data_IF_974480422669
#
_entry.id   IF_974480422669
#
_cell.length_a   1.000
_cell.length_b   1.000
_cell.length_c   1.000
_cell.angle_alpha   90.00
_cell.angle_beta   90.00
_cell.angle_gamma   90.00
#
_symmetry.space_group_name_H-M   'P 1'
#
loop_
_entity.id
_entity.type
_entity.pdbx_description
1 polymer ?
#
# COMPACT_ATOMS: atom_id res chain seq x y z
N UNK A 1 -44.88 -11.05 3.87
CA UNK A 1 -44.00 -11.31 5.34
C UNK A 1 -43.25 -10.42 3.88
N UNK A 2 -42.59 -9.45 4.92
CA UNK A 2 -42.18 -8.03 4.54
C UNK A 2 -40.74 -8.37 3.87
N UNK A 3 -40.05 -7.48 3.27
CA UNK A 3 -39.05 -6.72 2.65
C UNK A 3 -37.94 -7.42 2.03
N UNK A 4 -37.19 -6.30 1.55
CA UNK A 4 -36.51 -5.52 1.04
C UNK A 4 -36.03 -5.12 -0.24
N UNK A 5 -35.84 -3.84 -1.30
CA UNK A 5 -34.96 -3.86 -2.28
C UNK A 5 -33.71 -3.84 -2.14
N UNK A 6 -32.98 -3.99 -2.99
CA UNK A 6 -31.68 -3.52 -3.50
C UNK A 6 -30.65 -3.18 -4.41
N UNK A 7 -31.49 -2.26 -5.36
CA UNK A 7 -30.76 -2.04 -6.76
C UNK A 7 -29.45 -1.14 -6.06
N UNK A 8 -28.10 -1.71 -6.31
CA UNK A 8 -27.07 -1.00 -6.02
C UNK A 8 -26.85 -0.03 -7.24
N UNK A 9 -26.67 1.19 -7.88
CA UNK A 9 -26.66 1.71 -9.14
C UNK A 9 -24.92 2.36 -8.89
N UNK A 10 -24.27 1.34 -8.95
CA UNK A 10 -22.64 1.77 -8.91
C UNK A 10 -21.86 2.93 -10.27
N UNK A 11 -22.14 3.69 -10.18
CA UNK A 11 -21.75 4.51 -11.04
C UNK A 11 -20.01 4.14 -10.94
N UNK A 12 -19.77 3.70 -12.09
CA UNK A 12 -18.05 3.27 -12.58
C UNK A 12 -17.25 4.45 -12.45
N UNK A 13 -16.19 5.16 -11.31
CA UNK A 13 -15.51 6.01 -11.77
C UNK A 13 -13.76 5.39 -11.76
N UNK A 14 -13.49 5.63 -12.85
CA UNK A 14 -12.20 5.13 -13.02
C UNK A 14 -11.25 5.26 -12.64
N UNK A 15 -10.80 4.17 -12.50
CA UNK A 15 -9.19 3.52 -12.60
C UNK A 15 -7.94 4.77 -12.45
N UNK A 16 -6.77 4.46 -11.90
CA UNK A 16 -5.80 5.06 -12.41
C UNK A 16 -4.83 4.53 -11.37
N UNK A 17 -3.82 3.43 -12.07
CA UNK A 17 -2.84 2.95 -11.58
C UNK A 17 -2.51 1.84 -12.70
N UNK A 18 -1.54 2.90 -13.75
CA UNK A 18 -1.27 1.94 -15.01
C UNK A 18 -0.39 0.68 -14.52
N UNK A 19 -0.75 -0.42 -14.85
CA UNK A 19 0.29 -1.39 -15.22
C UNK A 19 0.25 -2.58 -14.56
N UNK A 20 -0.34 -2.92 -13.06
CA UNK A 20 -1.02 -4.09 -12.41
C UNK A 20 -1.27 -5.42 -13.15
N UNK A 21 -1.42 -6.67 -13.70
CA UNK A 21 -2.66 -7.57 -13.96
C UNK A 21 -2.97 -7.53 -12.23
N UNK A 22 -4.44 -6.89 -12.86
CA UNK A 22 -5.72 -7.26 -11.59
C UNK A 22 -5.35 -8.91 -11.29
N UNK A 23 -5.06 -8.99 -10.28
CA UNK A 23 -4.74 -10.14 -9.61
C UNK A 23 -6.45 -10.93 -9.32
N UNK A 24 -6.90 -11.77 -9.89
CA UNK A 24 -8.09 -12.14 -10.12
C UNK A 24 -8.48 -12.86 -8.20
N UNK A 25 -9.70 -12.19 -7.98
CA UNK A 25 -10.09 -12.60 -6.92
C UNK A 25 -9.18 -11.70 -5.39
N UNK A 26 -9.15 -10.56 -5.20
CA UNK A 26 -8.89 -9.72 -4.52
C UNK A 26 -10.34 -8.79 -4.50
N UNK A 27 -10.86 -9.09 -3.73
CA UNK A 27 -11.99 -8.35 -2.82
C UNK A 27 -11.29 -6.31 -3.12
N UNK A 28 -11.86 -5.64 -4.10
CA UNK A 28 -11.41 -4.63 -3.04
C UNK A 28 -11.64 -4.16 -1.87
N UNK A 29 -10.83 -4.56 -1.11
CA UNK A 29 -10.98 -4.23 0.57
C UNK A 29 -10.29 -3.34 0.43
N UNK A 30 -10.79 -1.88 1.30
CA UNK A 30 -9.89 -0.71 1.35
C UNK A 30 -9.47 -1.23 3.08
N UNK A 31 -7.95 -0.89 3.05
CA UNK A 31 -7.60 -1.05 3.82
C UNK A 31 -7.85 -0.25 5.37
N UNK A 32 -8.48 -0.18 6.11
CA UNK A 32 -8.58 0.92 7.54
C UNK A 32 -7.15 1.58 7.27
N UNK A 33 -7.31 2.91 7.77
CA UNK A 33 -6.11 3.67 8.17
C UNK A 33 -5.83 3.40 9.60
N UNK A 34 -4.64 3.07 10.15
CA UNK A 34 -3.65 3.22 11.38
C UNK A 34 -2.55 4.71 11.51
N UNK A 35 -2.88 5.75 11.83
CA UNK A 35 -2.28 6.81 11.47
C UNK A 35 -0.48 6.43 12.44
N UNK A 36 -0.95 5.50 13.23
CA UNK A 36 0.09 5.11 14.05
C UNK A 36 1.26 4.32 13.05
N UNK A 37 0.94 3.36 12.19
CA UNK A 37 1.85 2.70 11.93
C UNK A 37 2.17 3.16 9.89
N UNK A 38 1.11 4.62 9.64
CA UNK A 38 1.13 4.98 8.59
C UNK A 38 2.42 5.67 8.61
N UNK A 39 3.45 5.40 7.01
CA UNK A 39 4.16 6.58 6.65
C UNK A 39 4.04 6.99 4.98
N UNK A 40 4.40 8.06 5.42
CA UNK A 40 3.90 9.22 3.71
C UNK A 40 4.67 8.45 2.81
N UNK A 41 4.23 7.91 1.49
CA UNK A 41 5.05 7.38 0.63
C UNK A 41 6.12 8.09 -0.03
N UNK A 42 5.65 9.71 -0.50
CA UNK A 42 6.94 10.83 -0.68
C UNK A 42 8.14 10.81 0.16
N UNK A 43 8.37 10.10 1.74
CA UNK A 43 9.20 10.20 2.71
C UNK A 43 10.21 8.95 2.53
N UNK A 44 9.31 7.48 1.80
CA UNK A 44 10.17 6.55 1.57
C UNK A 44 10.84 6.36 0.16
N UNK A 45 12.16 6.34 0.25
CA UNK A 45 12.76 5.99 -1.16
C UNK A 45 13.40 5.30 -1.19
N UNK A 46 12.95 4.11 -2.67
CA UNK A 46 13.13 2.66 -2.39
C UNK A 46 14.29 2.60 -3.28
N UNK A 47 15.55 1.45 -2.52
CA UNK A 47 17.08 1.28 -3.04
C UNK A 47 17.01 -0.06 -3.99
N UNK A 48 17.89 -0.72 -3.86
CA UNK A 48 18.54 -1.96 -4.21
C UNK A 48 17.59 -2.95 -3.73
N UNK A 49 17.27 -4.12 -4.50
CA UNK A 49 16.50 -5.32 -4.06
C UNK A 49 17.83 -5.91 -3.25
N UNK A 50 16.76 -6.62 -1.71
CA UNK A 50 17.71 -7.70 -0.97
C UNK A 50 17.18 -8.70 -1.04
N UNK A 51 16.08 -8.93 -1.44
CA UNK A 51 15.90 -10.66 -1.52
C UNK A 51 14.45 -10.98 -1.83
N UNK A 52 14.49 -12.08 -2.82
CA UNK A 52 12.69 -12.26 -3.19
C UNK A 52 12.02 -13.47 -2.67
N UNK A 53 11.43 -13.49 -2.49
CA UNK A 53 10.70 -14.90 -2.08
C UNK A 53 9.64 -15.39 -3.42
N UNK A 54 8.75 -16.35 -3.18
CA UNK A 54 7.97 -17.00 -3.89
C UNK A 54 6.65 -15.81 -4.47
N UNK A 55 5.92 -15.09 -3.23
CA UNK A 55 5.09 -14.29 -3.28
C UNK A 55 5.23 -12.67 -2.84
N UNK A 56 6.63 -12.23 -3.23
CA UNK A 56 6.88 -10.87 -2.47
C UNK A 56 8.48 -10.98 -2.65
N UNK A 57 8.96 -9.36 -2.67
CA UNK A 57 10.21 -9.35 -2.19
C UNK A 57 10.78 -8.28 -1.53
N UNK A 58 12.17 -7.79 -0.66
CA UNK A 58 12.18 -7.06 -0.15
C UNK A 58 13.16 -5.77 -0.88
N UNK A 59 13.45 -5.08 -0.76
CA UNK A 59 14.23 -3.54 -0.91
C UNK A 59 14.61 -2.95 -0.05
N UNK A 60 16.12 -2.76 -0.11
CA UNK A 60 16.79 -1.58 0.57
C UNK A 60 15.69 -0.07 0.81
N UNK A 61 15.45 0.33 1.41
CA UNK A 61 14.75 2.03 1.22
C UNK A 61 15.63 2.67 2.32
N UNK A 62 15.44 4.17 2.09
CA UNK A 62 15.20 5.18 2.90
C UNK A 62 14.44 5.82 3.64
N UNK A 63 14.10 5.98 4.58
CA UNK A 63 12.78 6.84 5.28
C UNK A 63 13.34 7.82 6.04
N UNK A 64 12.85 8.44 5.64
CA UNK A 64 12.62 10.15 6.33
C UNK A 64 11.74 10.21 7.72
N UNK A 65 12.63 11.08 8.58
CA UNK A 65 11.28 11.48 9.79
C UNK A 65 10.69 10.28 10.58
N UNK A 66 10.99 8.35 10.45
CA UNK A 66 10.57 7.62 11.06
C UNK A 66 10.55 7.96 12.73
N UNK A 67 11.24 8.59 13.15
CA UNK A 67 11.61 8.82 13.97
C UNK A 67 11.03 10.17 15.25
N UNK A 68 10.09 10.68 15.41
CA UNK A 68 8.91 11.36 15.86
C UNK A 68 9.95 13.14 16.54
N UNK A 69 11.11 12.40 16.92
CA UNK A 69 11.64 13.78 17.68
C UNK A 69 12.98 14.34 16.73
N UNK A 70 12.49 13.35 15.76
CA UNK A 70 13.72 13.53 14.83
C UNK A 70 13.17 13.69 13.20
N UNK A 71 12.44 14.44 12.67
CA UNK A 71 12.03 14.85 11.55
C UNK A 71 12.28 14.58 10.19
N UNK A 72 13.45 15.31 10.34
CA UNK A 72 14.85 14.92 9.24
C UNK A 72 15.39 13.85 9.49
N UNK A 73 15.76 13.37 10.03
CA UNK A 73 16.63 11.80 9.95
C UNK A 73 16.17 10.74 8.86
N UNK A 74 17.35 10.54 8.41
CA UNK A 74 17.23 9.40 7.36
C UNK A 74 17.50 7.93 8.27
N UNK A 75 16.68 6.47 7.69
CA UNK A 75 16.54 5.78 8.03
C UNK A 75 17.20 4.81 7.44
N UNK A 76 17.96 3.84 7.19
CA UNK A 76 18.14 2.63 6.37
C UNK A 76 16.82 1.62 7.14
N UNK A 77 15.87 1.28 5.70
CA UNK A 77 15.20 0.22 6.10
C UNK A 77 15.00 -0.88 4.91
N UNK A 78 14.55 -1.88 5.64
CA UNK A 78 13.82 -2.80 4.34
C UNK A 78 12.43 -2.78 4.58
N UNK A 79 12.00 -2.78 2.89
CA UNK A 79 10.72 -2.41 2.69
C UNK A 79 10.31 -3.98 2.35
N UNK A 80 8.96 -4.84 2.41
CA UNK A 80 8.25 -5.74 2.52
C UNK A 80 7.29 -5.20 1.35
N UNK A 81 6.98 -6.41 0.10
CA UNK A 81 6.09 -5.63 -1.08
C UNK A 81 5.72 -6.89 -1.70
N UNK A 82 4.64 -6.58 -2.66
CA UNK A 82 4.12 -8.19 -3.60
C UNK A 82 5.16 -7.79 -4.38
N UNK A 83 5.47 -8.82 -5.69
CA UNK A 83 5.87 -8.78 -6.51
C UNK A 83 5.26 -8.96 -7.97
#
# INVERSE_FOLDING_TARGET
SSMHSGGMLVRPSRLSSSGSPMLSGVSEYELPQDPRWEVARDRLVLGKPLGEGCFGQVMMAEAIGMDKDKPSRVTKVAVKMLK
#
